data_IF_498531356544
#
_entry.id   IF_498531356544
#
_cell.length_a   1.000
_cell.length_b   1.000
_cell.length_c   1.000
_cell.angle_alpha   90.00
_cell.angle_beta   90.00
_cell.angle_gamma   90.00
#
_symmetry.space_group_name_H-M   'P 1'
#
loop_
_entity.id
_entity.type
_entity.pdbx_description
1 polymer ?
#
# COMPACT_ATOMS: atom_id res chain seq x y z
N UNK A 1 -8.18 -80.20 -10.46
CA UNK A 1 -9.08 -80.02 -11.44
C UNK A 1 -9.86 -80.64 -10.92
N UNK A 2 -11.49 -80.36 -11.74
CA UNK A 2 -12.88 -80.99 -11.59
C UNK A 2 -12.86 -81.93 -13.00
N UNK A 3 -12.87 -83.02 -12.96
CA UNK A 3 -13.02 -83.77 -14.09
C UNK A 3 -14.14 -83.70 -14.80
N UNK A 4 -15.22 -82.79 -14.36
CA UNK A 4 -17.07 -83.12 -15.27
C UNK A 4 -17.04 -81.58 -15.32
N UNK A 5 -15.70 -80.20 -15.26
CA UNK A 5 -15.90 -78.90 -15.41
C UNK A 5 -16.04 -78.82 -16.88
N UNK A 6 -15.65 -79.46 -18.05
CA UNK A 6 -15.46 -79.08 -19.10
C UNK A 6 -17.06 -78.67 -19.31
N UNK A 7 -18.01 -80.18 -19.19
CA UNK A 7 -19.23 -80.65 -19.81
C UNK A 7 -20.23 -80.04 -19.26
N UNK A 8 -20.16 -79.52 -17.81
CA UNK A 8 -20.78 -78.25 -17.38
C UNK A 8 -20.46 -76.80 -17.49
N UNK A 9 -19.46 -76.90 -17.83
CA UNK A 9 -19.23 -75.45 -18.81
C UNK A 9 -19.87 -75.15 -20.37
N UNK A 10 -20.03 -76.50 -20.79
CA UNK A 10 -20.87 -76.19 -22.20
C UNK A 10 -22.03 -76.55 -21.98
N UNK A 11 -22.68 -77.19 -21.23
CA UNK A 11 -24.07 -77.44 -20.74
C UNK A 11 -24.71 -75.66 -20.52
N UNK A 12 -24.31 -75.63 -19.03
CA UNK A 12 -24.52 -73.85 -19.00
C UNK A 12 -24.27 -72.86 -19.62
N UNK A 13 -22.90 -72.67 -20.89
CA UNK A 13 -23.23 -72.00 -21.77
C UNK A 13 -23.88 -71.99 -22.78
N UNK A 14 -24.65 -72.79 -23.43
CA UNK A 14 -26.21 -73.19 -23.99
C UNK A 14 -27.02 -72.31 -23.40
N UNK A 15 -27.73 -72.61 -22.23
CA UNK A 15 -28.71 -71.47 -21.57
C UNK A 15 -28.37 -69.91 -21.41
N UNK A 16 -27.20 -69.91 -21.60
CA UNK A 16 -26.57 -68.24 -21.29
C UNK A 16 -26.80 -67.09 -22.61
N UNK A 17 -26.47 -68.72 -23.91
CA UNK A 17 -26.39 -67.71 -24.85
C UNK A 17 -28.02 -67.68 -25.70
N UNK A 18 -28.87 -68.61 -25.34
CA UNK A 18 -30.42 -68.86 -25.50
C UNK A 18 -30.94 -67.41 -24.65
N UNK A 19 -30.23 -67.25 -23.66
CA UNK A 19 -30.52 -65.44 -23.27
C UNK A 19 -30.08 -64.15 -23.93
N UNK A 20 -29.42 -64.54 -25.03
CA UNK A 20 -28.46 -63.73 -25.37
C UNK A 20 -27.63 -63.21 -24.96
N UNK A 21 -26.61 -63.30 -23.80
CA UNK A 21 -25.61 -63.50 -23.37
C UNK A 21 -24.50 -63.95 -24.12
N UNK A 22 -23.47 -62.98 -24.52
CA UNK A 22 -21.85 -63.31 -25.01
C UNK A 22 -21.25 -64.22 -23.89
N UNK A 23 -21.06 -65.02 -24.20
CA UNK A 23 -20.52 -66.40 -23.43
C UNK A 23 -19.24 -66.85 -23.69
N UNK A 24 -18.32 -66.85 -22.86
CA UNK A 24 -17.04 -67.54 -22.54
C UNK A 24 -16.16 -68.57 -21.67
N UNK A 25 -16.39 -69.38 -22.09
CA UNK A 25 -15.73 -70.67 -21.34
C UNK A 25 -14.30 -70.45 -21.11
N UNK A 26 -14.11 -70.46 -19.92
CA UNK A 26 -12.57 -70.47 -19.43
C UNK A 26 -12.44 -71.12 -18.30
N UNK A 27 -11.10 -71.51 -17.87
CA UNK A 27 -10.33 -72.53 -16.93
C UNK A 27 -9.41 -72.01 -16.54
N UNK A 28 -9.43 -71.32 -14.79
CA UNK A 28 -8.27 -71.47 -14.15
C UNK A 28 -6.91 -72.35 -13.95
N UNK A 29 -7.41 -73.39 -14.18
CA UNK A 29 -6.33 -74.54 -13.96
C UNK A 29 -5.64 -75.09 -15.51
N UNK A 30 -5.94 -74.75 -17.10
CA UNK A 30 -5.45 -74.72 -17.88
C UNK A 30 -5.29 -73.70 -19.03
N UNK A 31 -5.62 -72.82 -18.37
CA UNK A 31 -5.74 -71.21 -18.94
C UNK A 31 -6.43 -71.43 -20.00
N UNK A 32 -7.24 -72.08 -20.28
CA UNK A 32 -8.08 -71.84 -21.83
C UNK A 32 -9.13 -70.83 -21.66
N UNK A 33 -9.26 -70.24 -23.13
CA UNK A 33 -10.29 -68.69 -22.76
C UNK A 33 -10.08 -67.74 -22.31
N UNK A 34 -8.93 -67.93 -21.52
CA UNK A 34 -8.58 -66.64 -21.26
C UNK A 34 -8.02 -65.50 -22.70
N UNK A 35 -7.77 -66.06 -23.22
CA UNK A 35 -7.69 -64.80 -24.36
C UNK A 35 -8.68 -64.43 -25.21
N UNK A 36 -9.88 -65.02 -25.29
CA UNK A 36 -10.58 -64.52 -25.83
C UNK A 36 -11.79 -63.59 -25.38
N UNK A 37 -11.62 -64.41 -23.76
CA UNK A 37 -12.29 -63.37 -22.69
C UNK A 37 -11.88 -61.57 -22.68
N UNK A 38 -10.30 -62.05 -22.92
CA UNK A 38 -9.75 -60.68 -23.16
C UNK A 38 -9.90 -60.11 -24.11
N UNK A 39 -9.90 -60.53 -25.04
CA UNK A 39 -10.54 -59.76 -26.64
C UNK A 39 -11.63 -59.26 -26.35
N UNK A 40 -12.72 -60.17 -25.68
CA UNK A 40 -14.28 -59.53 -25.61
C UNK A 40 -14.45 -58.53 -24.65
N UNK A 41 -13.73 -58.25 -23.42
CA UNK A 41 -13.44 -57.11 -22.33
C UNK A 41 -12.69 -55.91 -23.37
N UNK A 42 -11.93 -56.31 -24.27
CA UNK A 42 -10.78 -55.12 -24.74
C UNK A 42 -12.30 -54.43 -25.83
N UNK A 43 -13.18 -55.56 -26.92
CA UNK A 43 -14.01 -54.61 -27.42
C UNK A 43 -15.29 -53.65 -26.54
N UNK A 44 -15.46 -54.73 -25.23
CA UNK A 44 -16.37 -53.57 -24.62
C UNK A 44 -15.95 -51.89 -24.12
N UNK A 45 -14.94 -52.00 -23.87
CA UNK A 45 -14.18 -50.96 -23.54
C UNK A 45 -14.26 -50.03 -24.14
N UNK A 46 -13.50 -50.44 -25.76
CA UNK A 46 -13.17 -49.60 -26.64
C UNK A 46 -14.71 -48.95 -27.16
N UNK A 47 -15.83 -50.03 -27.31
CA UNK A 47 -16.95 -49.72 -27.77
C UNK A 47 -17.41 -47.91 -26.55
N UNK A 48 -16.97 -48.75 -25.16
CA UNK A 48 -17.47 -47.65 -24.66
C UNK A 48 -16.78 -46.35 -24.11
N UNK A 49 -15.81 -46.36 -24.95
CA UNK A 49 -14.81 -45.38 -24.51
C UNK A 49 -15.26 -44.37 -26.04
N UNK A 50 -15.34 -45.01 -27.01
CA UNK A 50 -15.98 -44.39 -28.88
C UNK A 50 -17.06 -43.84 -28.15
N UNK A 51 -17.97 -44.57 -27.22
CA UNK A 51 -19.18 -43.75 -27.17
C UNK A 51 -19.74 -42.75 -26.04
N UNK A 52 -18.18 -42.68 -25.03
CA UNK A 52 -17.77 -41.54 -23.89
C UNK A 52 -17.67 -40.22 -24.93
N UNK A 53 -18.69 -39.51 -24.23
CA UNK A 53 -18.65 -38.03 -24.74
C UNK A 53 -17.30 -37.61 -24.24
N UNK A 54 -16.38 -36.98 -24.49
CA UNK A 54 -15.15 -36.56 -23.94
C UNK A 54 -15.61 -35.27 -23.50
N UNK A 55 -15.73 -35.08 -22.06
CA UNK A 55 -15.59 -33.92 -21.00
C UNK A 55 -14.74 -32.95 -21.36
N UNK A 56 -14.63 -32.27 -22.00
CA UNK A 56 -13.21 -31.08 -21.59
C UNK A 56 -13.05 -30.94 -20.32
N UNK A 57 -11.50 -31.62 -19.73
CA UNK A 57 -11.73 -31.47 -18.58
C UNK A 57 -11.24 -29.82 -18.82
N UNK A 58 -11.97 -29.03 -17.88
CA UNK A 58 -11.71 -27.54 -17.89
C UNK A 58 -10.40 -27.87 -17.10
N UNK A 59 -9.10 -27.02 -17.63
CA UNK A 59 -7.87 -27.00 -17.14
C UNK A 59 -8.41 -25.56 -16.41
N UNK A 60 -8.04 -26.35 -14.49
CA UNK A 60 -7.81 -24.95 -13.78
C UNK A 60 -6.90 -24.23 -14.15
N UNK A 61 -6.04 -23.50 -14.58
CA UNK A 61 -5.42 -22.48 -14.98
C UNK A 61 -5.48 -21.67 -13.54
N UNK A 62 -4.83 -21.95 -12.66
CA UNK A 62 -4.50 -20.95 -11.72
C UNK A 62 -3.39 -20.24 -12.09
N UNK A 63 -4.23 -18.55 -12.46
CA UNK A 63 -3.32 -17.72 -12.50
C UNK A 63 -2.73 -16.85 -11.28
N UNK A 64 -1.50 -16.83 -10.76
CA UNK A 64 -1.73 -15.86 -9.86
C UNK A 64 -1.96 -14.30 -10.07
N UNK A 65 -2.45 -13.91 -9.58
CA UNK A 65 -3.23 -12.47 -9.84
C UNK A 65 -2.44 -11.89 -9.09
N UNK A 66 -1.28 -10.71 -9.70
CA UNK A 66 -0.26 -9.91 -9.20
C UNK A 66 -1.45 -9.42 -8.14
N UNK A 67 -0.46 -9.85 -6.53
CA UNK A 67 -0.32 -8.86 -5.53
C UNK A 67 0.06 -7.85 -5.43
N UNK A 68 -0.50 -6.80 -6.04
CA UNK A 68 -0.20 -5.29 -6.12
C UNK A 68 -1.17 -5.10 -4.87
N UNK A 69 -1.21 -5.83 -4.01
CA UNK A 69 -2.32 -5.33 -2.97
C UNK A 69 -1.35 -5.22 -1.95
N UNK A 70 -1.14 -4.17 -1.27
CA UNK A 70 -0.10 -4.05 -0.35
C UNK A 70 -0.36 -4.39 0.61
N UNK A 71 -1.94 -4.55 0.98
CA UNK A 71 -2.74 -5.60 1.85
C UNK A 71 -3.39 -4.20 2.71
N UNK A 72 -3.34 -2.92 2.48
CA UNK A 72 -3.72 -2.12 3.23
C UNK A 72 -4.24 -0.92 2.27
N UNK A 73 -5.15 0.14 2.77
CA UNK A 73 -5.89 1.25 1.97
C UNK A 73 -5.78 2.24 3.24
N UNK A 74 -5.60 3.40 2.96
CA UNK A 74 -4.96 4.59 3.69
C UNK A 74 -6.24 5.61 3.36
N UNK A 75 -6.95 6.34 4.11
CA UNK A 75 -8.53 6.90 3.54
C UNK A 75 -7.86 8.33 4.49
N UNK A 76 -8.18 9.57 4.11
CA UNK A 76 -8.04 10.86 4.46
C UNK A 76 -9.48 10.97 5.13
N UNK A 77 -9.92 11.53 6.14
CA UNK A 77 -11.54 11.62 6.95
C UNK A 77 -11.48 13.57 7.15
N UNK A 78 -12.96 13.94 6.75
CA UNK A 78 -13.45 14.99 6.34
C UNK A 78 -12.84 15.47 7.70
N UNK A 79 -12.73 15.04 8.94
CA UNK A 79 -12.25 15.61 10.40
C UNK A 79 -10.82 16.05 10.57
N UNK A 80 -10.01 15.58 9.69
CA UNK A 80 -8.45 16.01 9.30
C UNK A 80 -7.97 14.22 10.00
N UNK A 81 -8.29 13.58 10.10
CA UNK A 81 -7.81 12.13 10.40
C UNK A 81 -8.01 11.48 9.52
N UNK A 82 -6.51 10.22 10.01
CA UNK A 82 -6.22 9.40 8.97
C UNK A 82 -6.82 7.99 8.97
N UNK A 83 -7.26 6.81 8.37
CA UNK A 83 -8.23 5.77 8.74
C UNK A 83 -7.22 4.79 7.58
N UNK A 84 -6.53 3.68 8.56
CA UNK A 84 -6.01 2.63 7.57
C UNK A 84 -6.28 1.31 7.78
N UNK A 85 -6.41 0.95 6.41
CA UNK A 85 -7.93 -0.33 6.61
C UNK A 85 -6.65 -1.18 6.23
N UNK A 86 -6.90 -2.97 6.81
CA UNK A 86 -5.53 -3.90 5.84
C UNK A 86 -5.76 -5.25 6.71
N UNK A 87 -6.21 -6.19 6.80
CA UNK A 87 -6.29 -7.48 7.42
C UNK A 87 -4.80 -7.64 7.98
N UNK A 88 -4.08 -7.51 7.57
CA UNK A 88 -2.53 -7.43 8.13
C UNK A 88 -1.88 -6.53 8.77
N UNK A 89 -2.54 -5.19 8.75
CA UNK A 89 -2.44 -4.07 9.35
C UNK A 89 -2.93 -4.16 10.84
N UNK A 90 -4.28 -4.22 10.52
CA UNK A 90 -4.79 -4.91 11.66
C UNK A 90 -4.87 -5.73 12.92
N UNK A 91 -4.35 -7.21 12.38
CA UNK A 91 -3.87 -8.05 12.70
C UNK A 91 -2.27 -7.89 13.91
N UNK A 92 -1.53 -6.91 12.82
CA UNK A 92 -0.22 -6.35 13.88
C UNK A 92 -0.54 -5.88 15.15
N UNK A 93 -1.55 -4.60 14.87
CA UNK A 93 -2.39 -3.83 15.99
C UNK A 93 -2.35 -4.68 17.02
N UNK A 94 -3.25 -5.45 16.52
CA UNK A 94 -4.31 -6.59 17.33
C UNK A 94 -3.38 -7.52 18.27
N UNK A 95 -2.04 -7.91 17.68
CA UNK A 95 -1.29 -8.66 18.56
C UNK A 95 -0.41 -7.93 19.03
N UNK A 96 0.15 -6.45 19.06
CA UNK A 96 0.70 -5.82 19.82
C UNK A 96 0.37 -5.73 20.77
N UNK A 97 1.30 -5.59 22.31
CA UNK A 97 1.30 -5.16 23.56
C UNK A 97 1.72 -3.79 23.99
N UNK A 98 1.15 -2.78 23.87
CA UNK A 98 0.89 -1.68 24.02
C UNK A 98 1.32 -0.96 25.37
N UNK A 99 1.67 -1.91 26.79
CA UNK A 99 2.38 -2.16 27.34
C UNK A 99 3.57 -1.93 27.67
N UNK A 100 4.26 -2.42 26.61
CA UNK A 100 5.65 -2.09 26.35
C UNK A 100 6.25 -1.52 24.78
N UNK A 101 7.09 -0.75 25.47
CA UNK A 101 7.53 0.34 24.29
C UNK A 101 8.34 0.14 23.39
N UNK A 102 8.89 -1.38 23.46
CA UNK A 102 9.99 -2.04 22.20
C UNK A 102 8.86 -3.18 21.36
N UNK A 103 7.69 -3.20 22.10
CA UNK A 103 6.73 -3.21 21.01
C UNK A 103 6.03 -2.59 20.23
N UNK A 104 5.99 -1.33 20.57
CA UNK A 104 5.76 -0.42 19.77
C UNK A 104 6.44 -0.06 18.87
N UNK A 105 7.39 0.52 19.24
CA UNK A 105 8.51 0.66 18.29
C UNK A 105 8.56 -0.23 16.75
N UNK A 106 8.91 -2.00 17.33
CA UNK A 106 8.61 -2.79 16.37
C UNK A 106 7.60 -2.73 15.17
N UNK A 107 5.98 -2.43 16.02
CA UNK A 107 5.02 -2.33 15.12
C UNK A 107 5.63 -0.99 14.63
N UNK A 108 5.70 0.34 14.61
CA UNK A 108 5.92 1.32 13.87
C UNK A 108 6.90 0.85 12.60
N UNK A 109 8.03 0.16 12.96
CA UNK A 109 9.22 -0.49 11.93
C UNK A 109 8.32 -1.52 10.96
N UNK A 110 7.16 -1.61 11.49
CA UNK A 110 6.94 -2.71 10.90
C UNK A 110 5.65 -2.03 9.61
N UNK A 111 5.09 -0.93 10.31
CA UNK A 111 4.48 -0.46 9.16
C UNK A 111 5.08 0.78 7.91
N UNK A 112 6.52 0.79 8.27
CA UNK A 112 7.26 1.66 7.77
C UNK A 112 7.66 0.48 6.56
N UNK A 113 7.72 -0.63 7.15
CA UNK A 113 8.21 -1.53 5.87
C UNK A 113 7.17 -1.55 4.91
N UNK A 114 5.92 -1.69 5.67
CA UNK A 114 4.83 -2.18 4.75
C UNK A 114 4.76 -1.00 3.99
N UNK A 115 5.05 0.55 3.89
CA UNK A 115 4.55 1.63 3.48
C UNK A 115 3.79 2.01 3.54
N UNK A 116 2.88 2.27 5.32
CA UNK A 116 1.57 2.94 5.77
C UNK A 116 2.33 4.45 5.55
N UNK A 117 3.37 4.90 5.97
CA UNK A 117 4.10 6.01 6.37
C UNK A 117 3.86 6.52 5.00
N UNK A 118 4.48 6.18 3.85
CA UNK A 118 4.55 6.70 2.44
C UNK A 118 3.03 7.54 1.98
N UNK A 119 2.19 6.65 2.51
CA UNK A 119 0.48 7.04 1.87
C UNK A 119 -0.24 7.68 2.59
N UNK A 120 0.26 7.75 4.44
CA UNK A 120 -0.21 9.07 4.99
C UNK A 120 0.68 10.41 4.52
N UNK A 121 1.67 10.12 4.42
CA UNK A 121 2.93 11.48 3.64
C UNK A 121 1.88 12.13 2.50
N UNK A 122 1.50 10.99 1.44
CA UNK A 122 1.13 11.08 0.18
C UNK A 122 -0.09 12.09 0.28
N UNK A 123 -1.05 11.58 1.48
CA UNK A 123 -2.24 11.85 1.61
C UNK A 123 -2.49 13.18 2.82
N UNK A 124 -0.91 13.90 2.30
CA UNK A 124 -1.09 15.13 3.42
C UNK A 124 -0.35 15.18 5.40
N UNK A 125 -0.59 13.66 5.24
CA UNK A 125 -0.20 13.67 7.02
C UNK A 125 1.33 14.57 7.21
N UNK A 126 0.54 15.53 8.52
CA UNK A 126 1.74 16.08 9.48
C UNK A 126 2.01 15.43 10.91
N UNK A 127 3.11 15.27 11.29
CA UNK A 127 3.47 15.27 12.22
C UNK A 127 2.34 15.48 13.85
N UNK A 128 1.86 15.16 14.29
CA UNK A 128 0.85 14.78 15.61
C UNK A 128 -0.38 14.81 14.59
N UNK A 129 -0.61 13.99 13.50
CA UNK A 129 -2.25 13.70 12.83
C UNK A 129 -2.33 12.48 13.41
N UNK A 130 -3.61 12.37 13.81
CA UNK A 130 -4.61 11.56 14.07
C UNK A 130 -4.69 10.21 13.41
N UNK A 131 -4.30 9.16 13.30
CA UNK A 131 -4.44 8.03 12.53
C UNK A 131 -5.20 6.83 13.28
N UNK A 132 -6.28 6.75 13.06
CA UNK A 132 -6.34 5.61 12.74
C UNK A 132 -6.78 3.91 12.32
N UNK A 133 -6.40 3.22 13.08
CA UNK A 133 -6.13 1.60 12.48
C UNK A 133 -6.98 0.60 12.61
N UNK A 134 -8.08 0.01 12.24
CA UNK A 134 -9.34 -0.54 12.83
C UNK A 134 -10.30 -0.78 12.23
N UNK A 135 -11.45 -1.25 12.61
CA UNK A 135 -12.83 -0.95 12.59
C UNK A 135 -13.36 -1.13 14.25
N UNK A 136 -14.30 -0.01 13.77
CA UNK A 136 -15.48 0.11 15.22
C UNK A 136 -14.75 -0.42 16.35
N UNK A 137 -15.05 -1.27 16.92
CA UNK A 137 -14.78 -1.59 18.25
C UNK A 137 -13.16 -1.59 18.50
N UNK A 138 -12.75 -1.81 17.43
CA UNK A 138 -10.90 -2.57 17.40
C UNK A 138 -10.15 -1.75 16.77
N UNK A 139 -10.83 -0.41 16.81
CA UNK A 139 -9.90 0.62 16.36
C UNK A 139 -8.88 0.96 17.20
N UNK A 140 -7.87 0.96 16.90
CA UNK A 140 -6.81 1.75 17.98
C UNK A 140 -6.22 3.20 16.83
N UNK A 141 -6.05 4.45 17.60
CA UNK A 141 -5.88 5.75 17.55
C UNK A 141 -4.43 5.99 18.03
N UNK A 142 -3.69 6.59 17.35
CA UNK A 142 -2.39 7.02 17.56
C UNK A 142 -2.07 8.44 16.77
N UNK A 143 -1.50 8.99 17.69
CA UNK A 143 -0.73 10.47 16.92
C UNK A 143 0.25 10.02 16.51
N UNK A 144 1.00 10.10 14.71
CA UNK A 144 1.43 9.83 13.84
C UNK A 144 2.69 10.70 13.99
N UNK A 145 3.66 10.43 14.16
CA UNK A 145 5.34 10.75 14.28
C UNK A 145 5.98 10.39 12.45
N UNK A 146 6.52 10.73 11.68
CA UNK A 146 7.34 10.42 10.76
C UNK A 146 8.50 10.19 10.76
N UNK A 147 8.44 8.73 10.61
CA UNK A 147 10.57 8.58 10.64
C UNK A 147 11.28 9.47 9.20
N UNK A 148 12.24 9.29 9.98
CA UNK A 148 13.31 10.37 9.35
C UNK A 148 13.12 9.65 7.76
N UNK A 149 13.17 8.23 7.16
CA UNK A 149 13.16 8.01 5.66
C UNK A 149 12.03 7.80 5.38
N UNK A 150 10.73 7.94 5.74
CA UNK A 150 9.40 8.29 4.94
C UNK A 150 9.20 10.03 5.24
N UNK A 151 9.51 10.57 5.92
CA UNK A 151 9.08 12.19 6.09
C UNK A 151 10.42 13.17 5.70
N UNK A 152 11.54 12.67 5.92
CA UNK A 152 12.77 14.07 5.81
C UNK A 152 12.85 14.17 4.65
N UNK A 153 12.65 13.01 2.90
CA UNK A 153 13.04 13.01 2.26
C UNK A 153 12.06 14.39 1.12
N UNK A 154 10.88 13.89 1.67
CA UNK A 154 9.89 15.28 1.22
C UNK A 154 9.46 16.08 1.89
N UNK A 155 9.46 16.28 2.73
CA UNK A 155 9.63 17.32 3.82
C UNK A 155 10.76 18.00 3.69
N UNK A 156 11.69 17.57 3.68
CA UNK A 156 13.19 18.52 3.73
C UNK A 156 12.99 18.95 1.76
N UNK A 157 12.03 18.54 0.91
CA UNK A 157 12.03 18.89 -0.39
C UNK A 157 11.08 20.71 -0.11
N UNK A 158 11.21 20.45 1.38
CA UNK A 158 10.90 22.28 1.54
C UNK A 158 12.59 22.77 2.61
N UNK A 159 13.63 21.76 2.16
CA UNK A 159 15.28 22.23 2.70
C UNK A 159 16.15 21.49 1.30
N UNK A 160 15.89 22.32 0.44
CA UNK A 160 17.01 22.63 -0.61
C UNK A 160 16.97 21.33 -1.09
N UNK A 161 17.37 21.01 -2.84
CA UNK A 161 17.28 20.12 -3.39
C UNK A 161 19.09 19.40 -3.50
N UNK A 162 19.30 18.51 -3.09
CA UNK A 162 20.84 18.19 -3.50
C UNK A 162 21.31 18.62 -4.49
N UNK A 163 22.67 19.81 -4.29
CA UNK A 163 22.83 21.03 -4.92
C UNK A 163 22.74 22.21 -4.78
N UNK A 164 21.49 22.23 -3.83
CA UNK A 164 21.34 23.80 -3.52
C UNK A 164 21.75 24.20 -2.07
N UNK A 165 22.45 25.00 -1.89
CA UNK A 165 23.01 25.50 -0.39
C UNK A 165 22.20 26.60 0.24
N UNK A 166 21.59 25.96 0.91
CA UNK A 166 20.36 27.03 1.73
C UNK A 166 21.26 28.85 2.35
N UNK A 167 22.37 28.42 2.20
CA UNK A 167 23.05 29.77 2.48
C UNK A 167 23.89 30.56 1.27
N UNK A 168 22.96 30.00 0.44
CA UNK A 168 23.74 30.78 -1.06
C UNK A 168 22.11 31.16 -1.41
N UNK A 169 21.24 31.09 -0.91
CA UNK A 169 19.70 31.60 -1.51
C UNK A 169 19.44 33.02 -0.48
N UNK A 170 20.30 33.59 0.33
CA UNK A 170 20.44 35.15 0.69
C UNK A 170 21.54 36.09 0.01
N UNK A 171 22.28 34.87 -0.49
CA UNK A 171 23.66 35.93 -1.10
C UNK A 171 22.88 36.61 -2.42
N UNK A 172 21.76 36.09 -3.20
CA UNK A 172 21.70 36.78 -4.55
C UNK A 172 20.11 37.54 -4.42
N UNK A 173 19.58 37.59 -3.53
CA UNK A 173 18.47 38.70 -2.80
C UNK A 173 19.03 39.98 -2.82
N UNK A 174 18.83 40.34 -4.00
CA UNK A 174 19.26 42.17 -4.21
C UNK A 174 18.54 42.58 -3.07
N UNK A 175 19.04 42.90 -2.16
CA UNK A 175 18.13 44.24 -0.83
C UNK A 175 18.13 45.26 -2.12
N UNK A 176 16.41 45.01 -2.03
CA UNK A 176 16.24 46.50 -2.90
C UNK A 176 17.28 47.66 -1.69
N UNK A 177 18.21 48.10 -2.46
CA UNK A 177 18.67 49.28 -1.49
C UNK A 177 17.31 50.41 -1.38
N UNK A 178 16.95 50.37 -0.20
CA UNK A 178 16.09 51.29 0.21
C UNK A 178 17.07 52.81 -0.05
N UNK A 179 16.96 53.05 -1.04
CA UNK A 179 17.37 54.51 -1.34
C UNK A 179 16.79 55.55 -0.13
N UNK A 180 17.17 55.51 0.67
CA UNK A 180 16.25 56.62 1.64
C UNK A 180 17.40 57.67 1.35
N UNK A 181 16.86 58.19 -0.13
CA UNK A 181 16.93 59.64 -0.76
C UNK A 181 15.99 60.44 0.32
N UNK A 182 16.40 60.81 1.24
CA UNK A 182 15.55 62.05 1.96
C UNK A 182 15.76 62.87 0.71
N UNK A 183 13.73 63.45 0.63
CA UNK A 183 13.11 64.08 -0.27
C UNK A 183 13.71 65.59 -0.35
N UNK A 184 14.19 65.88 -1.53
CA UNK A 184 14.28 67.41 -1.61
C UNK A 184 14.03 68.54 -0.44
N UNK A 185 12.97 68.59 -0.42
CA UNK A 185 12.34 69.32 1.15
C UNK A 185 13.01 68.94 2.45
N UNK A 186 13.21 67.46 2.85
CA UNK A 186 14.17 66.98 3.58
C UNK A 186 15.12 67.26 3.66
N UNK A 187 16.43 67.21 2.54
CA UNK A 187 17.70 67.53 2.29
C UNK A 187 17.52 69.79 2.35
N UNK A 188 16.81 70.10 1.90
CA UNK A 188 16.74 71.60 2.37
C UNK A 188 16.58 71.76 3.83
N UNK A 189 15.68 71.04 4.53
CA UNK A 189 15.93 71.17 6.31
C UNK A 189 16.94 71.30 6.46
N UNK A 190 17.99 69.96 6.31
CA UNK A 190 18.91 69.93 7.04
C UNK A 190 19.67 70.70 6.50
N UNK A 191 20.04 71.47 5.42
CA UNK A 191 20.34 72.85 5.09
C UNK A 191 20.45 74.35 5.27
N UNK A 192 18.77 74.07 5.88
CA UNK A 192 18.52 75.57 6.52
C UNK A 192 19.20 75.55 7.99
N UNK A 193 19.70 77.03 7.95
CA UNK A 193 20.50 77.13 9.40
C UNK A 193 19.62 77.56 10.25
N UNK A 194 18.47 76.94 10.69
CA UNK A 194 17.78 77.29 12.03
C UNK A 194 18.86 77.70 13.12
N UNK A 195 19.80 78.34 13.18
CA UNK A 195 20.68 78.97 14.21
C UNK A 195 21.22 79.99 13.49
N UNK A 196 20.99 81.00 14.62
CA UNK A 196 21.44 82.66 14.39
C UNK A 196 23.04 83.01 14.70
N UNK A 197 23.87 82.09 14.82
CA UNK A 197 25.02 82.04 15.31
C UNK A 197 26.04 80.65 14.30
N UNK A 198 26.30 80.95 13.82
CA UNK A 198 27.23 79.71 13.24
C UNK A 198 28.38 79.50 13.87
N UNK A 199 28.78 80.03 15.13
CA UNK A 199 29.84 79.02 15.40
C UNK A 199 30.06 78.81 16.90
N UNK A 200 28.63 78.79 17.38
CA UNK A 200 28.34 77.77 18.26
C UNK A 200 27.50 76.82 18.50
N UNK A 201 27.52 76.10 19.05
CA UNK A 201 26.13 74.64 18.66
C UNK A 201 25.26 74.42 19.81
N UNK A 202 25.01 75.73 20.55
CA UNK A 202 23.53 75.98 21.29
C UNK A 202 22.60 76.08 20.38
N UNK A 203 21.54 75.48 21.26
CA UNK A 203 20.34 75.66 20.43
C UNK A 203 19.73 76.96 21.66
N UNK A 204 19.04 78.41 20.85
CA UNK A 204 18.50 78.91 21.24
C UNK A 204 17.02 78.87 21.41
N UNK A 205 16.35 78.64 22.43
CA UNK A 205 14.83 78.52 22.79
C UNK A 205 14.13 80.34 22.40
N UNK A 206 13.53 80.21 21.03
CA UNK A 206 13.13 81.65 20.66
C UNK A 206 12.17 81.77 21.21
N UNK A 207 11.75 82.24 22.55
CA UNK A 207 10.51 82.57 23.10
C UNK A 207 9.51 83.38 22.75
N UNK A 208 8.89 82.90 21.63
CA UNK A 208 7.54 83.82 21.18
C UNK A 208 6.96 84.63 22.08
N UNK A 209 7.16 85.84 22.81
CA UNK A 209 6.55 86.28 23.30
C UNK A 209 5.56 87.15 22.43
N UNK A 210 4.45 86.72 22.14
CA UNK A 210 3.12 87.90 21.42
C UNK A 210 3.09 88.73 22.57
N UNK A 211 2.69 90.17 22.17
CA UNK A 211 2.36 90.82 22.81
C UNK A 211 1.06 91.43 23.40
N UNK A 212 0.74 91.49 24.35
CA UNK A 212 -0.61 92.04 24.34
C UNK A 212 -0.79 92.61 25.88
N UNK A 213 -1.40 93.81 25.98
CA UNK A 213 -1.49 95.12 27.36
C UNK A 213 -0.40 96.17 27.22
N UNK A 214 -0.55 97.33 26.69
CA UNK A 214 -1.58 98.10 26.67
C UNK A 214 -1.48 99.47 26.27
#
# INVERSE_FOLDING_TARGET
>A
DIPDGQAMADMVAGELREKGYEVYPVSAASRAGLQELTYAMARLIQKDRAAAVVEERTRIVLRPVAVDDSGFAVKANADGSFTVRGKKVERWVRQTNFKNAEAIGYLADRLAQLGVEKDLFKKGAVAGSEVRIGDGATEVVFDWEPTIEAGAEQLAGHLHRRGEDSRLESTWTQTERVEDVLSDDEIAKQWEYNVSDPHTPKLVEVTEEDGDAK
#
